data_IF_744225777322
#
_entry.id   IF_744225777322
#
_cell.length_a   1.000
_cell.length_b   1.000
_cell.length_c   1.000
_cell.angle_alpha   90.00
_cell.angle_beta   90.00
_cell.angle_gamma   90.00
#
_symmetry.space_group_name_H-M   'P 1'
#
loop_
_entity.id
_entity.type
_entity.pdbx_description
1 polymer ?
#
# COMPACT_ATOMS: atom_id res chain seq x y z
N UNK A 1 5.30 9.93 11.24
CA UNK A 1 5.44 11.10 10.79
C UNK A 1 6.69 11.75 11.54
N UNK A 2 7.09 12.07 12.18
CA UNK A 2 7.78 12.35 13.30
C UNK A 2 9.20 11.91 13.04
N UNK A 3 9.16 10.15 13.12
CA UNK A 3 10.70 9.68 13.30
C UNK A 3 10.96 9.50 11.51
N UNK A 4 9.95 9.37 10.73
CA UNK A 4 10.34 9.25 9.65
C UNK A 4 11.47 10.55 8.99
N UNK A 5 10.47 11.69 9.12
CA UNK A 5 11.25 12.93 8.84
C UNK A 5 12.56 12.89 9.65
N UNK A 6 12.41 12.83 10.84
CA UNK A 6 13.97 12.97 11.52
C UNK A 6 14.76 12.40 11.44
N UNK A 7 14.39 11.34 10.40
CA UNK A 7 16.05 10.40 10.03
C UNK A 7 15.95 10.30 9.08
N UNK A 8 15.40 11.76 8.12
CA UNK A 8 16.07 11.85 6.48
C UNK A 8 16.92 13.29 6.79
N UNK A 9 18.36 12.75 7.39
CA UNK A 9 19.17 13.24 7.57
C UNK A 9 20.16 13.77 5.94
N UNK A 10 19.83 12.81 4.71
CA UNK A 10 20.42 12.29 3.55
C UNK A 10 19.58 14.10 2.77
N UNK A 11 18.89 14.64 2.95
CA UNK A 11 18.09 15.86 2.51
C UNK A 11 18.74 17.29 2.98
N UNK A 12 19.63 17.74 2.33
CA UNK A 12 20.28 18.79 2.72
C UNK A 12 19.60 20.16 3.27
N UNK A 13 19.77 20.81 4.05
CA UNK A 13 18.61 21.44 4.82
C UNK A 13 17.15 21.67 5.32
N UNK A 14 16.90 20.15 4.50
CA UNK A 14 15.29 19.91 4.95
C UNK A 14 16.01 18.85 6.08
N UNK A 15 16.44 17.93 5.74
CA UNK A 15 16.74 16.70 7.05
C UNK A 15 17.37 17.47 8.17
N UNK A 16 18.85 18.64 8.26
CA UNK A 16 19.14 18.54 9.45
C UNK A 16 18.54 20.07 10.33
N UNK A 17 17.37 20.96 9.39
CA UNK A 17 16.72 21.66 10.37
C UNK A 17 15.82 21.56 10.22
N UNK A 18 14.68 21.85 9.00
CA UNK A 18 13.54 22.01 8.97
C UNK A 18 12.71 20.40 9.66
N UNK A 19 13.32 19.55 9.00
CA UNK A 19 12.32 18.05 9.95
C UNK A 19 12.81 17.99 11.18
N UNK A 20 13.30 18.45 11.77
CA UNK A 20 13.98 18.18 13.16
C UNK A 20 12.85 19.37 13.77
N UNK A 21 12.08 20.06 13.32
CA UNK A 21 10.88 21.47 14.49
C UNK A 21 10.07 20.77 14.41
N UNK A 22 9.59 20.78 15.80
CA UNK A 22 7.87 19.84 15.93
C UNK A 22 6.72 20.10 14.86
N UNK A 23 6.69 22.00 14.91
CA UNK A 23 5.62 22.22 14.49
C UNK A 23 5.45 21.27 12.79
N UNK A 24 6.75 21.42 12.54
CA UNK A 24 6.48 20.89 10.81
C UNK A 24 5.94 19.25 10.82
N UNK A 25 6.20 18.26 11.85
CA UNK A 25 5.30 16.99 11.74
C UNK A 25 3.89 17.06 11.66
N UNK A 26 3.70 18.29 12.70
CA UNK A 26 2.33 18.83 12.96
C UNK A 26 1.44 19.20 11.46
N UNK A 27 2.27 19.92 10.81
CA UNK A 27 1.93 20.49 9.82
C UNK A 27 1.90 19.04 8.39
N UNK A 28 3.14 18.80 8.56
CA UNK A 28 2.56 17.37 7.37
C UNK A 28 1.12 16.64 7.79
N UNK A 29 1.36 16.19 9.59
CA UNK A 29 0.16 15.63 9.34
C UNK A 29 -1.20 15.77 9.13
N UNK A 30 -1.54 17.09 9.33
CA UNK A 30 -2.63 17.62 9.32
C UNK A 30 -3.17 18.59 7.70
N UNK A 31 -1.86 18.65 7.06
CA UNK A 31 -1.82 18.77 5.69
C UNK A 31 -2.45 17.68 5.01
N UNK A 32 -1.60 16.30 5.07
CA UNK A 32 -2.25 15.17 4.50
C UNK A 32 -3.89 14.53 4.73
N UNK A 33 -4.04 14.93 6.21
CA UNK A 33 -5.48 14.43 6.86
C UNK A 33 -6.26 15.11 6.06
N UNK A 34 -6.08 17.13 5.68
CA UNK A 34 -6.85 17.46 4.67
C UNK A 34 -6.85 17.62 3.57
N UNK A 35 -6.03 16.86 2.49
CA UNK A 35 -5.61 16.94 1.50
C UNK A 35 -6.37 15.12 0.94
N UNK A 36 -6.61 14.10 1.98
CA UNK A 36 -7.06 13.01 1.71
C UNK A 36 -8.39 13.35 2.18
N UNK A 37 -8.77 13.58 2.85
CA UNK A 37 -10.19 14.30 3.12
C UNK A 37 -11.04 15.47 1.92
N UNK A 38 -10.62 16.38 0.95
CA UNK A 38 -11.04 17.21 0.53
C UNK A 38 -10.87 16.75 -0.97
N UNK A 39 -9.63 15.80 -1.53
CA UNK A 39 -9.42 16.28 -3.03
C UNK A 39 -10.28 15.80 -3.76
N UNK A 40 -10.84 14.11 -3.29
CA UNK A 40 -12.15 14.12 -4.07
C UNK A 40 -13.29 14.96 -4.54
N UNK A 41 -13.51 15.69 -3.46
CA UNK A 41 -14.20 16.95 -3.67
C UNK A 41 -14.03 17.88 -4.73
N UNK A 42 -12.87 18.58 -3.95
CA UNK A 42 -11.80 19.31 -5.48
C UNK A 42 -11.66 19.07 -6.79
N UNK A 43 -11.26 17.68 -6.81
CA UNK A 43 -11.80 16.59 -8.13
C UNK A 43 -13.01 16.58 -8.92
N UNK A 44 -13.78 16.35 -8.40
CA UNK A 44 -15.77 15.96 -8.82
C UNK A 44 -15.67 17.68 -9.36
N UNK A 45 -15.35 18.41 -8.97
CA UNK A 45 -15.91 19.77 -9.36
C UNK A 45 -14.97 20.09 -11.13
N UNK A 46 -15.48 20.39 -11.82
CA UNK A 46 -14.65 20.79 -12.93
C UNK A 46 -14.44 22.09 -12.78
N UNK A 47 -14.81 23.35 -12.23
CA UNK A 47 -13.93 24.50 -11.76
C UNK A 47 -12.33 24.41 -11.38
N UNK A 48 -12.66 23.70 -9.87
CA UNK A 48 -11.83 23.21 -9.00
C UNK A 48 -10.41 21.93 -9.40
N UNK A 49 -11.06 21.40 -10.27
CA UNK A 49 -10.10 20.13 -11.03
C UNK A 49 -8.86 20.09 -11.10
N UNK A 50 -8.66 21.62 -11.90
CA UNK A 50 -7.44 21.80 -12.56
C UNK A 50 -6.19 22.08 -11.35
N UNK A 51 -7.15 22.00 -10.34
CA UNK A 51 -6.23 22.83 -9.20
C UNK A 51 -6.18 22.00 -8.24
N UNK A 52 -7.07 20.95 -8.23
CA UNK A 52 -6.79 19.99 -7.29
C UNK A 52 -6.09 18.91 -7.87
N UNK A 53 -5.55 18.78 -9.31
CA UNK A 53 -4.60 17.73 -9.79
C UNK A 53 -3.64 18.21 -9.70
N UNK A 54 -3.09 19.83 -9.65
CA UNK A 54 -2.22 20.33 -8.99
C UNK A 54 -1.47 19.77 -7.96
N UNK A 55 -2.47 19.74 -6.75
CA UNK A 55 -2.47 19.24 -5.76
C UNK A 55 -1.99 18.14 -5.39
N UNK A 56 -2.74 17.46 -6.37
CA UNK A 56 -2.55 15.33 -6.21
C UNK A 56 -0.91 15.16 -6.68
N UNK A 57 -0.43 15.95 -7.65
CA UNK A 57 0.68 16.09 -8.38
C UNK A 57 1.94 16.39 -7.09
N UNK A 58 1.81 17.76 -7.08
CA UNK A 58 2.85 17.78 -5.54
C UNK A 58 3.12 17.19 -4.31
N UNK A 59 1.42 16.48 -3.70
CA UNK A 59 1.42 15.74 -2.66
C UNK A 59 1.90 14.56 -2.90
N UNK A 60 2.10 13.74 -4.13
CA UNK A 60 2.56 12.36 -4.74
C UNK A 60 4.10 12.66 -5.18
N UNK A 61 4.49 13.40 -5.96
CA UNK A 61 5.71 13.71 -5.98
C UNK A 61 6.37 13.96 -4.77
N UNK A 62 6.37 14.87 -3.78
CA UNK A 62 6.52 15.14 -2.14
C UNK A 62 6.76 13.61 -1.65
N UNK A 63 5.84 12.67 -1.83
CA UNK A 63 5.57 11.92 -0.84
C UNK A 63 6.50 10.99 -1.73
N UNK A 64 6.70 10.81 -2.72
CA UNK A 64 7.83 9.94 -3.34
C UNK A 64 9.15 10.59 -3.06
N UNK A 65 9.71 11.72 -2.99
CA UNK A 65 11.33 11.93 -2.83
C UNK A 65 11.27 11.77 -1.37
N UNK A 66 10.19 12.32 -0.36
CA UNK A 66 10.52 12.01 1.12
C UNK A 66 10.35 10.56 1.34
N UNK A 67 9.46 9.59 0.34
CA UNK A 67 9.36 8.32 1.55
C UNK A 67 9.50 6.99 0.13
N UNK A 68 10.79 6.90 -0.26
CA UNK A 68 11.37 6.45 -1.75
C UNK A 68 10.63 4.78 -1.57
N UNK A 69 10.90 4.34 -0.45
CA UNK A 69 10.23 2.68 -0.25
C UNK A 69 8.69 2.74 -0.17
N UNK A 70 8.18 3.77 -0.92
CA UNK A 70 6.60 3.25 -1.17
C UNK A 70 6.41 2.57 -2.77
N UNK A 71 7.88 2.99 -3.18
CA UNK A 71 7.72 2.58 -4.92
C UNK A 71 6.60 3.06 -5.53
N UNK A 72 6.06 2.91 -6.33
CA UNK A 72 5.01 3.09 -7.63
C UNK A 72 4.05 3.69 -7.23
N UNK A 73 3.74 3.50 -5.91
CA UNK A 73 2.19 3.90 -5.19
C UNK A 73 2.00 5.50 -5.97
N UNK A 74 2.67 6.25 -5.90
CA UNK A 74 2.46 8.06 -5.90
C UNK A 74 2.33 8.06 -7.38
N UNK A 75 2.90 7.45 -8.34
CA UNK A 75 2.78 7.42 -9.55
C UNK A 75 1.46 6.74 -10.10
N UNK A 76 0.86 5.84 -9.56
CA UNK A 76 -0.23 5.20 -10.14
C UNK A 76 -1.27 6.40 -9.48
N UNK A 77 -1.29 6.96 -8.58
CA UNK A 77 -2.20 7.77 -7.47
C UNK A 77 -2.41 9.14 -8.80
N UNK A 78 -1.22 9.61 -8.63
CA UNK A 78 -1.33 10.48 -9.95
C UNK A 78 -1.91 9.72 -11.61
N UNK A 79 -1.63 8.99 -11.85
CA UNK A 79 -1.92 9.02 -13.16
C UNK A 79 -3.22 8.12 -13.00
N UNK A 80 -4.05 7.51 -12.09
CA UNK A 80 -5.85 7.25 -11.90
C UNK A 80 -6.23 8.66 -11.44
N UNK A 81 -5.90 9.39 -11.43
CA UNK A 81 -6.52 10.83 -10.72
C UNK A 81 -6.82 11.63 -12.34
N UNK A 82 -6.57 11.43 -13.21
CA UNK A 82 -6.97 11.29 -14.56
C UNK A 82 -8.48 11.12 -14.87
N UNK A 83 -8.45 10.09 -14.83
CA UNK A 83 -10.10 9.90 -14.33
C UNK A 83 -10.90 11.32 -14.43
N UNK A 84 -10.68 11.62 -13.49
CA UNK A 84 -12.03 12.97 -12.85
C UNK A 84 -11.56 13.99 -14.35
N UNK A 85 -10.83 13.99 -15.25
CA UNK A 85 -11.00 14.79 -16.25
C UNK A 85 -12.09 14.11 -17.16
N UNK A 86 -12.43 15.38 -18.37
CA UNK A 86 -13.81 15.24 -19.24
C UNK A 86 -12.87 13.99 -20.44
N UNK A 87 -13.70 13.38 -21.31
CA UNK A 87 -13.27 12.69 -22.09
C UNK A 87 -12.60 13.28 -23.38
N UNK A 88 -13.30 14.70 -23.44
CA UNK A 88 -12.53 15.67 -24.19
C UNK A 88 -10.64 15.73 -23.77
N UNK A 89 -10.76 16.03 -22.62
CA UNK A 89 -8.89 16.34 -22.40
C UNK A 89 -8.54 14.86 -22.61
N UNK A 90 -9.07 13.56 -22.14
CA UNK A 90 -8.15 12.61 -22.60
C UNK A 90 -7.98 12.57 -24.29
N UNK A 91 -9.33 12.64 -25.11
CA UNK A 91 -8.80 13.05 -26.60
C UNK A 91 -7.55 13.58 -27.30
N UNK A 92 -7.73 15.16 -26.20
CA UNK A 92 -6.52 16.30 -26.84
C UNK A 92 -4.89 15.21 -26.30
N UNK A 93 -5.10 14.93 -25.21
CA UNK A 93 -3.50 14.28 -24.61
C UNK A 93 -3.42 13.37 -25.63
N UNK A 94 -4.11 12.21 -25.94
CA UNK A 94 -4.45 11.34 -26.45
C UNK A 94 -3.31 11.52 -28.39
N UNK A 95 -4.61 12.46 -28.65
CA UNK A 95 -4.35 13.20 -29.90
C UNK A 95 -2.78 13.63 -30.17
N UNK A 96 -2.15 14.70 -29.30
CA UNK A 96 -0.89 15.47 -29.22
C UNK A 96 0.30 14.00 -28.97
N UNK A 97 -0.10 13.43 -28.59
CA UNK A 97 1.21 11.81 -27.96
C UNK A 97 1.07 11.07 -29.26
N UNK A 98 -0.07 10.47 -29.96
CA UNK A 98 -0.12 10.10 -31.15
C UNK A 98 0.82 10.61 -32.37
N UNK A 99 0.92 11.83 -32.40
CA UNK A 99 0.93 12.85 -33.06
C UNK A 99 2.77 12.61 -33.01
N UNK A 100 2.94 13.10 -31.88
CA UNK A 100 4.71 12.73 -31.79
C UNK A 100 5.11 11.91 -31.98
N UNK A 101 4.68 10.74 -31.99
CA UNK A 101 4.87 9.30 -32.18
C UNK A 101 4.64 8.47 -33.55
N UNK A 102 4.27 9.36 -34.58
CA UNK A 102 3.88 9.25 -36.12
C UNK A 102 2.74 8.09 -35.76
N UNK A 103 2.46 7.29 -35.41
CA UNK A 103 1.92 6.43 -35.12
C UNK A 103 0.20 6.74 -36.07
N UNK A 104 -0.58 6.41 -36.60
CA UNK A 104 -1.46 6.72 -37.87
C UNK A 104 -2.65 5.83 -36.79
N UNK A 105 -2.90 5.75 -35.31
CA UNK A 105 -4.02 5.44 -34.96
C UNK A 105 -5.42 6.09 -35.60
N UNK A 106 -5.18 7.14 -36.41
CA UNK A 106 -6.37 7.97 -36.60
C UNK A 106 -7.97 7.37 -37.40
N UNK A 107 -7.91 5.72 -37.27
CA UNK A 107 -8.55 5.00 -37.08
C UNK A 107 -9.61 4.86 -36.39
N UNK A 108 -9.55 5.50 -34.90
CA UNK A 108 -10.57 4.96 -33.95
C UNK A 108 -11.76 5.97 -34.09
N UNK A 109 -12.69 5.18 -35.18
CA UNK A 109 -13.81 5.61 -35.79
C UNK A 109 -14.86 5.23 -34.67
N UNK A 110 -15.31 6.32 -34.23
CA UNK A 110 -16.42 6.81 -33.03
C UNK A 110 -16.41 5.52 -32.30
N UNK A 111 -16.48 5.85 -31.15
CA UNK A 111 -16.57 5.07 -29.74
C UNK A 111 -17.87 4.76 -30.26
N UNK A 112 -18.40 3.29 -30.03
CA UNK A 112 -19.47 3.04 -30.06
C UNK A 112 -20.16 3.19 -28.48
N UNK A 113 -20.98 3.94 -28.47
CA UNK A 113 -21.20 4.15 -27.16
C UNK A 113 -22.33 2.68 -26.93
N UNK A 114 -21.97 2.10 -26.60
CA UNK A 114 -22.78 0.91 -25.52
C UNK A 114 -23.67 0.67 -24.99
N UNK A 115 -25.21 1.06 -25.50
CA UNK A 115 -26.54 1.16 -24.78
C UNK A 115 -26.63 -0.21 -23.97
N UNK A 116 -25.87 0.02 -22.56
CA UNK A 116 -26.48 -1.41 -21.75
C UNK A 116 -27.61 -1.63 -21.40
N UNK A 117 -28.32 -2.69 -22.57
CA UNK A 117 -29.55 -2.97 -22.60
C UNK A 117 -30.43 -3.23 -20.63
N UNK A 118 -29.34 -3.95 -20.09
CA UNK A 118 -29.22 -4.27 -18.19
C UNK A 118 -29.07 -3.86 -17.42
N UNK A 119 -29.43 -1.98 -17.84
CA UNK A 119 -29.05 -1.02 -16.58
C UNK A 119 -29.26 -1.77 -14.96
N UNK A 120 -30.58 -1.93 -15.03
CA UNK A 120 -30.59 -2.60 -13.61
C UNK A 120 -29.67 -4.25 -12.91
N UNK A 121 -29.25 -5.00 -13.91
CA UNK A 121 -28.13 -5.38 -13.49
C UNK A 121 -27.04 -4.97 -13.29
N UNK A 122 -26.57 -4.22 -13.88
CA UNK A 122 -25.29 -3.51 -13.77
C UNK A 122 -25.41 -2.29 -12.49
N UNK A 123 -26.46 -1.95 -12.16
CA UNK A 123 -27.21 -1.18 -10.93
C UNK A 123 -26.72 -2.09 -9.41
N UNK A 124 -27.63 -3.12 -9.61
CA UNK A 124 -27.23 -4.05 -8.65
C UNK A 124 -26.41 -4.26 -8.24
N UNK A 125 -25.50 -5.16 -9.65
CA UNK A 125 -23.72 -5.54 -8.95
C UNK A 125 -22.87 -4.43 -8.76
N UNK A 126 -22.91 -3.08 -9.35
CA UNK A 126 -22.64 -1.88 -8.44
C UNK A 126 -22.85 -2.09 -6.76
N UNK A 127 -24.29 -1.91 -6.26
CA UNK A 127 -24.60 -1.81 -4.77
C UNK A 127 -24.39 -2.93 -4.18
N UNK A 128 -24.21 -4.28 -5.00
CA UNK A 128 -23.46 -5.13 -3.88
C UNK A 128 -22.15 -4.96 -3.49
N UNK A 129 -21.28 -4.83 -4.63
CA UNK A 129 -19.99 -4.29 -4.87
C UNK A 129 -19.53 -3.04 -3.60
N UNK A 130 -20.23 -1.90 -3.71
CA UNK A 130 -20.32 -1.27 -2.60
C UNK A 130 -20.21 -1.13 -1.47
N UNK A 131 -21.53 -2.51 -1.23
CA UNK A 131 -22.14 -2.55 0.38
C UNK A 131 -20.48 -3.92 0.82
N UNK A 132 -20.47 -4.59 0.06
CA UNK A 132 -19.21 -5.59 0.24
C UNK A 132 -18.23 -4.28 0.54
N UNK A 133 -17.49 -3.09 -0.32
CA UNK A 133 -16.41 -2.47 0.18
C UNK A 133 -16.71 -2.15 1.52
N UNK A 134 -18.06 -1.15 1.73
CA UNK A 134 -18.19 -0.64 2.79
C UNK A 134 -18.41 -1.05 3.93
N UNK A 135 -18.95 -2.50 4.06
CA UNK A 135 -19.27 -3.51 4.99
C UNK A 135 -17.89 -3.99 5.71
N UNK A 136 -17.13 -4.57 4.79
CA UNK A 136 -15.81 -5.51 5.02
C UNK A 136 -15.13 -5.14 5.44
N UNK A 137 -14.34 -3.84 5.45
CA UNK A 137 -13.52 -2.99 6.88
C UNK A 137 -13.75 -3.16 8.03
N UNK A 138 -15.37 -3.49 8.34
CA UNK A 138 -15.68 -3.79 9.78
C UNK A 138 -15.45 -5.06 10.21
N UNK A 139 -15.11 -5.96 9.55
CA UNK A 139 -15.05 -7.49 9.76
C UNK A 139 -14.54 -8.23 11.43
N UNK A 140 -13.70 -6.66 11.54
CA UNK A 140 -12.57 -7.04 12.28
C UNK A 140 -13.97 -7.17 13.95
N UNK A 141 -15.18 -6.38 13.86
CA UNK A 141 -15.99 -6.46 15.36
C UNK A 141 -16.62 -7.55 15.63
N UNK A 142 -16.20 -8.76 13.99
CA UNK A 142 -16.46 -10.32 14.59
C UNK A 142 -15.88 -11.28 14.96
N UNK A 143 -14.58 -10.78 15.32
CA UNK A 143 -13.52 -11.33 15.91
C UNK A 143 -13.32 -10.77 17.56
N UNK A 144 -13.25 -11.71 18.59
CA UNK A 144 -12.76 -11.29 19.83
C UNK A 144 -11.47 -10.72 19.84
N UNK A 145 -11.17 -9.95 20.70
CA UNK A 145 -9.33 -10.04 21.34
C UNK A 145 -9.53 -8.50 20.61
N UNK A 146 -8.10 -8.28 21.16
CA UNK A 146 -7.29 -6.87 20.91
C UNK A 146 -7.02 -6.99 19.24
N UNK A 147 -7.49 -6.35 18.40
CA UNK A 147 -7.05 -6.44 17.00
C UNK A 147 -5.87 -5.66 16.42
N UNK A 148 -4.76 -5.27 17.39
CA UNK A 148 -3.80 -4.77 16.82
C UNK A 148 -2.31 -6.37 17.57
N UNK A 149 -3.26 -6.52 17.80
CA UNK A 149 -2.41 -7.85 18.70
C UNK A 149 -2.77 -9.26 17.98
N UNK A 150 -4.08 -9.56 17.75
CA UNK A 150 -4.16 -11.06 17.43
C UNK A 150 -4.39 -11.12 15.28
N UNK A 151 -4.46 -9.82 15.23
CA UNK A 151 -4.65 -9.46 13.86
C UNK A 151 -5.81 -9.55 13.17
N UNK A 152 -6.35 -10.78 13.96
CA UNK A 152 -7.51 -11.14 12.69
C UNK A 152 -8.75 -9.79 12.62
N UNK A 153 -8.72 -10.29 10.79
CA UNK A 153 -9.90 -8.19 10.72
C UNK A 153 -9.27 -7.30 10.65
N UNK A 154 -7.64 -7.56 10.59
CA UNK A 154 -6.87 -6.31 10.59
C UNK A 154 -6.44 -5.61 8.67
N UNK A 155 -6.16 -6.77 7.87
CA UNK A 155 -6.46 -6.56 6.85
C UNK A 155 -7.72 -6.37 6.01
N UNK A 156 -7.82 -5.29 5.33
CA UNK A 156 -8.90 -4.70 4.85
C UNK A 156 -9.87 -3.74 5.40
N UNK A 157 -9.41 -3.56 6.45
CA UNK A 157 -9.95 -2.80 7.47
C UNK A 157 -9.51 -0.96 7.35
N UNK A 158 -8.68 -0.58 6.58
CA UNK A 158 -8.74 0.56 6.51
C UNK A 158 -7.20 1.33 6.87
N UNK A 159 -6.73 0.26 8.22
CA UNK A 159 -5.89 0.07 9.04
C UNK A 159 -4.63 0.13 8.65
N UNK A 160 -4.02 0.90 7.65
CA UNK A 160 -2.70 0.84 7.42
C UNK A 160 -1.36 1.97 7.88
N UNK A 161 -0.85 0.92 8.46
CA UNK A 161 0.56 1.38 8.83
C UNK A 161 0.73 1.85 10.45
N UNK A 162 -0.64 1.52 11.20
CA UNK A 162 -0.72 2.07 12.77
C UNK A 162 0.14 1.46 13.49
N UNK A 163 0.60 0.09 13.46
CA UNK A 163 1.36 -0.60 14.17
C UNK A 163 2.59 -1.32 13.44
N UNK A 164 3.79 -1.48 14.22
CA UNK A 164 4.64 -2.14 13.80
C UNK A 164 5.02 -3.44 14.68
N UNK A 165 4.82 -4.32 14.36
CA UNK A 165 5.52 -5.68 14.86
C UNK A 165 7.24 -6.33 14.75
N UNK A 166 7.66 -6.44 15.99
CA UNK A 166 9.21 -7.10 15.49
C UNK A 166 9.04 -7.65 16.41
N UNK A 167 9.94 -9.01 15.88
CA UNK A 167 9.73 -10.25 16.77
C UNK A 167 11.26 -10.97 16.66
N UNK A 168 11.75 -11.59 17.76
CA UNK A 168 13.07 -12.32 17.50
C UNK A 168 12.80 -13.97 17.75
N UNK A 169 13.19 -14.68 16.82
CA UNK A 169 12.93 -15.83 17.59
C UNK A 169 14.34 -16.91 16.80
N UNK A 170 14.08 -17.97 17.87
CA UNK A 170 15.31 -18.79 17.93
C UNK A 170 14.82 -20.03 17.62
N UNK A 171 14.93 -21.29 16.94
CA UNK A 171 14.51 -22.18 16.81
C UNK A 171 15.66 -23.59 17.32
N UNK A 172 15.71 -24.72 18.24
CA UNK A 172 16.16 -24.86 18.86
C UNK A 172 16.04 -26.48 18.78
N UNK A 173 17.32 -27.51 17.95
CA UNK A 173 16.44 -28.85 17.24
C UNK A 173 17.48 -29.58 18.55
N UNK A 174 16.53 -30.49 18.97
CA UNK A 174 17.26 -31.82 19.98
C UNK A 174 16.90 -32.87 19.02
N UNK A 175 17.77 -33.77 19.21
CA UNK A 175 17.82 -34.81 18.85
C UNK A 175 17.42 -35.75 20.03
N UNK A 176 15.84 -36.55 19.16
CA UNK A 176 15.54 -37.80 20.34
C UNK A 176 16.03 -38.52 20.46
N UNK A 177 17.29 -38.90 20.29
CA UNK A 177 17.96 -40.40 20.90
C UNK A 177 18.88 -40.24 21.64
N UNK A 178 19.68 -38.86 21.00
CA UNK A 178 21.01 -38.85 21.85
C UNK A 178 20.75 -37.44 22.95
N UNK A 179 19.61 -36.88 22.72
CA UNK A 179 19.28 -35.70 23.83
C UNK A 179 20.52 -34.73 23.20
N UNK A 180 21.35 -34.24 22.03
CA UNK A 180 21.94 -33.55 21.97
C UNK A 180 21.17 -32.28 21.31
N UNK A 181 21.82 -31.02 21.75
CA UNK A 181 20.83 -29.85 20.98
C UNK A 181 21.80 -28.65 20.34
N UNK A 182 21.18 -28.11 19.31
CA UNK A 182 21.67 -26.88 18.84
C UNK A 182 20.81 -25.68 18.36
N UNK A 183 21.19 -24.69 18.08
CA UNK A 183 20.21 -23.46 17.74
C UNK A 183 20.39 -23.36 15.87
N UNK A 184 19.41 -23.70 15.76
CA UNK A 184 19.53 -23.24 13.65
C UNK A 184 19.56 -21.86 13.56
N UNK A 185 20.90 -21.61 12.49
CA UNK A 185 21.09 -20.20 12.36
C UNK A 185 20.44 -20.41 11.22
N UNK A 186 18.78 -19.19 11.26
CA UNK A 186 17.98 -18.89 10.26
C UNK A 186 18.60 -18.40 8.71
N UNK A 187 19.79 -17.85 8.80
CA UNK A 187 20.28 -17.02 7.76
C UNK A 187 21.06 -18.52 6.45
N UNK A 188 21.01 -19.46 6.66
CA UNK A 188 20.75 -20.73 5.44
C UNK A 188 19.53 -21.10 5.30
N UNK A 189 18.82 -20.67 5.80
CA UNK A 189 17.27 -21.03 5.17
C UNK A 189 16.25 -19.93 4.65
N UNK A 190 16.70 -18.49 4.87
CA UNK A 190 15.72 -17.63 5.19
C UNK A 190 16.71 -16.48 4.24
N UNK A 191 16.28 -15.77 3.82
CA UNK A 191 16.52 -14.33 3.19
C UNK A 191 16.47 -13.36 4.83
N UNK A 192 17.05 -12.16 4.96
CA UNK A 192 16.98 -11.15 6.08
C UNK A 192 15.60 -10.72 6.27
N UNK A 193 14.77 -10.69 5.01
CA UNK A 193 13.75 -10.28 5.00
C UNK A 193 12.00 -11.31 5.48
N UNK A 194 12.50 -12.49 5.36
CA UNK A 194 11.78 -13.56 5.36
C UNK A 194 12.05 -13.84 6.93
N UNK A 195 13.20 -13.67 7.66
CA UNK A 195 13.34 -13.93 8.80
C UNK A 195 12.90 -13.12 9.41
N UNK A 196 12.75 -11.33 9.19
CA UNK A 196 12.06 -10.22 10.01
C UNK A 196 10.65 -10.64 9.62
N UNK A 197 10.09 -11.24 8.89
CA UNK A 197 8.26 -11.51 8.77
C UNK A 197 7.89 -12.66 9.60
N UNK A 198 9.01 -13.70 9.21
CA UNK A 198 8.63 -15.21 9.97
C UNK A 198 8.44 -14.81 11.73
N UNK A 199 9.39 -14.06 12.07
CA UNK A 199 10.06 -13.86 13.81
C UNK A 199 8.45 -13.33 14.57
N UNK A 200 7.58 -12.53 13.61
CA UNK A 200 6.78 -12.25 14.69
C UNK A 200 5.12 -12.74 14.07
N UNK A 201 4.90 -13.94 13.04
CA UNK A 201 3.72 -14.22 12.92
C UNK A 201 3.72 -15.83 13.07
N UNK A 202 2.48 -16.02 14.09
CA UNK A 202 2.59 -16.81 14.79
C UNK A 202 2.59 -18.44 13.66
N UNK A 203 1.82 -18.08 12.48
CA UNK A 203 1.68 -19.30 11.62
C UNK A 203 3.27 -19.18 10.54
N UNK A 204 3.36 -18.35 10.36
CA UNK A 204 5.15 -18.46 9.84
C UNK A 204 5.81 -19.12 10.57
N UNK A 205 6.07 -19.07 12.35
CA UNK A 205 7.08 -19.68 12.87
C UNK A 205 6.84 -20.74 13.15
N UNK A 206 5.46 -20.97 13.06
CA UNK A 206 4.74 -22.76 12.62
C UNK A 206 5.54 -23.36 12.23
N UNK A 207 5.05 -22.40 10.63
CA UNK A 207 5.68 -23.37 9.01
C UNK A 207 6.59 -23.61 9.18
N UNK A 208 7.59 -22.60 9.56
CA UNK A 208 8.91 -22.58 9.55
C UNK A 208 9.53 -23.69 10.51
N UNK A 209 9.09 -24.36 11.59
CA UNK A 209 9.57 -25.23 12.74
C UNK A 209 9.29 -26.63 11.92
N UNK A 210 8.10 -26.66 11.14
CA UNK A 210 7.88 -27.93 10.78
C UNK A 210 8.90 -27.96 9.70
N UNK A 211 9.58 -26.84 8.78
CA UNK A 211 10.21 -27.04 7.53
C UNK A 211 11.86 -27.51 8.00
N UNK A 212 11.89 -26.97 9.30
CA UNK A 212 13.10 -27.31 10.06
C UNK A 212 13.60 -28.62 10.58
N UNK A 213 12.34 -28.82 11.57
CA UNK A 213 12.05 -30.35 11.91
C UNK A 213 12.29 -31.86 10.81
N UNK A 214 11.90 -31.45 9.39
CA UNK A 214 11.52 -32.13 8.30
C UNK A 214 12.70 -32.16 7.80
N UNK A 215 13.98 -31.05 7.59
CA UNK A 215 14.94 -30.95 7.01
C UNK A 215 15.87 -31.96 8.21
N UNK A 216 15.67 -32.04 9.01
CA UNK A 216 16.82 -32.09 9.77
C UNK A 216 16.91 -33.67 10.18
N UNK A 217 14.96 -34.24 10.10
CA UNK A 217 14.80 -35.57 10.03
C UNK A 217 15.20 -36.41 9.33
N UNK A 218 15.33 -35.79 7.71
CA UNK A 218 15.63 -36.32 6.51
C UNK A 218 17.13 -36.42 6.25
N UNK A 219 18.28 -35.48 6.90
CA UNK A 219 19.52 -35.52 7.41
C UNK A 219 19.92 -36.61 8.07
N UNK A 220 18.99 -37.35 8.68
CA UNK A 220 19.91 -37.77 10.14
C UNK A 220 20.15 -37.57 11.07
N UNK A 221 19.47 -36.65 11.44
CA UNK A 221 19.03 -35.95 13.18
C UNK A 221 17.94 -35.90 13.97
#
# INVERSE_FOLDING_TARGET
LKIWLTSKYDLPILGNTIFQMDWVHLFFSWSGMFYDLLISFILLNNKTRPFGFVLVVLFHVMTAILFPSIGMFPYIMITCSIIFFEPETHKKILDRTFAIIKNPLNKIKSIKVYNYRNTKVVQTLMIVFFSIQLLFPFRYFLYPGELFWNEQGYRFSWRVMLIEKKGFTEFKVVDSETAESFYVTNDKFLTEFQERQMSFQPDFILEYAHYIGDYYNKNGL
#
